data_IF_203821040518
#
_entry.id   IF_203821040518
#
_cell.length_a   1.000
_cell.length_b   1.000
_cell.length_c   1.000
_cell.angle_alpha   90.00
_cell.angle_beta   90.00
_cell.angle_gamma   90.00
#
_symmetry.space_group_name_H-M   'P 1'
#
loop_
_entity.id
_entity.type
_entity.pdbx_description
1 polymer ?
#
# COMPACT_ATOMS: atom_id res chain seq x y z
N UNK A 1 -31.87 -22.05 -31.77
CA UNK A 1 -30.26 -21.36 -32.66
C UNK A 1 -29.78 -21.07 -31.40
N UNK A 2 -28.99 -21.43 -30.50
CA UNK A 2 -28.17 -21.18 -29.28
C UNK A 2 -26.73 -20.39 -29.83
N UNK A 3 -27.32 -19.22 -29.83
CA UNK A 3 -25.80 -18.10 -30.21
C UNK A 3 -24.90 -18.37 -29.37
N UNK A 4 -23.98 -19.23 -29.01
CA UNK A 4 -22.84 -19.08 -28.15
C UNK A 4 -22.15 -17.58 -28.40
N UNK A 5 -22.18 -17.26 -27.23
CA UNK A 5 -21.36 -15.58 -26.99
C UNK A 5 -19.93 -16.66 -26.67
N UNK A 6 -18.67 -16.95 -27.68
CA UNK A 6 -17.88 -16.77 -27.11
C UNK A 6 -17.05 -15.38 -27.18
N UNK A 7 -16.55 -15.08 -25.73
CA UNK A 7 -15.91 -13.49 -25.69
C UNK A 7 -14.52 -13.63 -26.59
N UNK A 8 -14.43 -12.73 -27.46
CA UNK A 8 -13.11 -12.88 -27.80
C UNK A 8 -11.35 -13.05 -27.06
N UNK A 9 -10.61 -13.90 -27.37
CA UNK A 9 -9.50 -13.54 -26.74
C UNK A 9 -9.01 -12.12 -26.49
N UNK A 10 -8.96 -11.29 -26.82
CA UNK A 10 -8.70 -9.80 -26.93
C UNK A 10 -9.79 -9.43 -25.83
N UNK A 11 -11.24 -10.05 -25.42
CA UNK A 11 -11.94 -9.24 -24.64
C UNK A 11 -11.58 -9.73 -23.04
N UNK A 12 -11.11 -11.32 -23.28
CA UNK A 12 -10.78 -11.91 -22.04
C UNK A 12 -9.42 -11.52 -21.07
N UNK A 13 -8.35 -11.44 -22.37
CA UNK A 13 -7.28 -9.92 -22.14
C UNK A 13 -7.77 -8.90 -21.37
N UNK A 14 -8.43 -8.31 -22.15
CA UNK A 14 -8.85 -6.77 -21.20
C UNK A 14 -10.24 -6.95 -20.11
N UNK A 15 -10.29 -8.11 -19.94
CA UNK A 15 -11.15 -8.09 -18.85
C UNK A 15 -9.96 -8.81 -17.39
N UNK A 16 -8.98 -9.27 -18.12
CA UNK A 16 -8.05 -10.04 -17.17
C UNK A 16 -6.88 -8.61 -16.75
N UNK A 17 -6.62 -7.58 -17.06
CA UNK A 17 -5.63 -6.68 -17.23
C UNK A 17 -6.50 -5.69 -16.40
N UNK A 18 -8.10 -5.17 -16.60
CA UNK A 18 -9.06 -4.74 -15.61
C UNK A 18 -9.43 -5.50 -14.16
N UNK A 19 -9.78 -6.78 -14.40
CA UNK A 19 -9.35 -7.55 -12.58
C UNK A 19 -8.09 -7.18 -12.24
N UNK A 20 -6.96 -7.32 -12.82
CA UNK A 20 -5.68 -7.20 -11.90
C UNK A 20 -4.81 -5.76 -11.60
N UNK A 21 -5.98 -4.95 -12.32
CA UNK A 21 -5.60 -3.50 -11.58
C UNK A 21 -5.53 -2.85 -9.90
N UNK A 22 -6.07 -3.56 -9.92
CA UNK A 22 -6.27 -3.51 -8.20
C UNK A 22 -4.99 -4.36 -7.38
N UNK A 23 -4.65 -4.17 -6.39
CA UNK A 23 -3.18 -5.06 -5.98
C UNK A 23 -4.90 -5.82 -4.88
N UNK A 24 -4.00 -7.16 -4.45
CA UNK A 24 -4.67 -7.91 -3.45
C UNK A 24 -5.04 -7.40 -1.79
N UNK A 25 -4.16 -6.39 -1.36
CA UNK A 25 -4.20 -5.78 -0.24
C UNK A 25 -5.18 -4.35 -0.44
N UNK A 26 -5.62 -3.85 -2.08
CA UNK A 26 -6.58 -3.43 -2.51
C UNK A 26 -8.28 -3.90 -2.36
N UNK A 27 -8.34 -4.86 -3.01
CA UNK A 27 -9.71 -5.46 -3.26
C UNK A 27 -9.99 -6.50 -1.77
N UNK A 28 -8.90 -7.02 -1.04
CA UNK A 28 -9.53 -6.58 0.02
C UNK A 28 -9.96 -5.86 1.27
N UNK A 29 -9.33 -4.71 0.60
CA UNK A 29 -9.77 -3.26 1.69
C UNK A 29 -11.29 -2.96 1.55
N UNK A 30 -11.57 -2.81 -0.12
CA UNK A 30 -12.97 -2.55 -0.83
C UNK A 30 -13.96 -3.52 0.20
N UNK A 31 -13.58 -4.75 -0.30
CA UNK A 31 -14.60 -5.96 0.63
C UNK A 31 -14.73 -6.24 2.26
N UNK A 32 -13.89 -5.30 2.49
CA UNK A 32 -13.89 -4.83 4.15
C UNK A 32 -14.80 -3.91 3.98
N UNK A 33 -14.69 -2.85 3.62
CA UNK A 33 -15.50 -1.51 3.61
C UNK A 33 -17.15 -1.97 3.25
N UNK A 34 -17.02 -2.79 1.87
CA UNK A 34 -18.86 -3.47 1.59
C UNK A 34 -19.03 -4.04 2.84
N UNK A 35 -18.07 -4.61 3.52
CA UNK A 35 -19.19 -5.80 4.77
C UNK A 35 -19.22 -4.74 5.68
N UNK A 36 -18.34 -3.58 6.08
CA UNK A 36 -19.08 -2.79 6.82
C UNK A 36 -19.90 -1.99 6.51
N UNK A 37 -20.23 -1.82 5.31
CA UNK A 37 -21.26 -0.81 5.17
C UNK A 37 -23.12 -1.51 5.20
N UNK A 38 -22.26 -2.87 4.53
CA UNK A 38 -23.60 -3.70 4.73
C UNK A 38 -24.18 -4.21 5.94
N UNK A 39 -23.38 -4.27 7.18
CA UNK A 39 -23.61 -4.46 8.27
C UNK A 39 -24.23 -2.95 8.85
N UNK A 40 -23.86 -1.87 8.36
CA UNK A 40 -24.72 -0.76 9.45
C UNK A 40 -26.03 -0.38 8.57
N UNK A 41 -26.03 -0.43 7.28
CA UNK A 41 -27.39 -0.03 6.42
C UNK A 41 -27.91 -0.95 5.97
N UNK A 42 -27.91 -2.52 5.63
CA UNK A 42 -28.58 -3.49 5.48
C UNK A 42 -28.17 -3.51 4.70
N UNK A 43 -28.71 -4.67 3.33
CA UNK A 43 -28.36 -4.99 2.00
C UNK A 43 -28.60 -3.90 1.01
N UNK A 44 -28.50 -3.10 1.42
CA UNK A 44 -28.27 -1.45 0.42
C UNK A 44 -27.13 -1.58 0.04
N UNK A 45 -26.21 -2.12 -0.20
CA UNK A 45 -24.79 -1.86 -0.92
C UNK A 45 -24.46 -1.61 -2.25
N UNK A 46 -25.50 -2.64 -3.01
CA UNK A 46 -25.83 -3.40 -4.32
C UNK A 46 -27.02 -2.23 -5.02
N UNK A 47 -27.81 -1.51 -4.08
CA UNK A 47 -28.69 -0.25 -4.62
C UNK A 47 -27.68 0.45 -5.71
N UNK A 48 -28.67 0.77 -6.59
CA UNK A 48 -28.35 1.67 -7.80
C UNK A 48 -28.87 3.31 -7.82
N UNK A 49 -29.91 2.99 -7.01
CA UNK A 49 -30.64 4.52 -6.73
C UNK A 49 -29.61 5.39 -5.85
N UNK A 50 -29.42 6.34 -6.63
CA UNK A 50 -28.26 7.36 -5.73
C UNK A 50 -28.78 8.18 -4.63
N UNK A 51 -30.25 8.32 -4.76
CA UNK A 51 -30.95 9.35 -3.71
C UNK A 51 -30.84 8.18 -2.09
N UNK A 52 -31.29 7.14 -2.56
CA UNK A 52 -31.19 6.35 -1.37
C UNK A 52 -30.30 6.07 -1.05
N UNK A 53 -28.95 5.96 -1.55
CA UNK A 53 -27.78 5.82 -1.88
C UNK A 53 -27.11 6.43 -0.91
N UNK A 54 -27.63 8.31 -1.46
CA UNK A 54 -26.55 8.98 -0.64
C UNK A 54 -27.17 9.42 0.85
N UNK A 55 -28.57 8.90 0.75
CA UNK A 55 -29.29 8.61 2.72
C UNK A 55 -28.43 7.69 3.08
N UNK A 56 -27.99 6.51 2.67
CA UNK A 56 -27.85 5.37 3.27
C UNK A 56 -25.98 5.58 3.63
N UNK A 57 -25.28 6.05 2.37
CA UNK A 57 -23.69 6.29 2.40
C UNK A 57 -23.58 7.35 3.91
N UNK A 58 -24.61 8.34 4.39
CA UNK A 58 -24.80 9.69 5.47
C UNK A 58 -24.81 8.84 6.39
N UNK A 59 -26.11 7.90 6.55
CA UNK A 59 -26.19 7.65 7.75
C UNK A 59 -25.20 5.90 8.12
N UNK A 60 -24.32 5.41 7.44
CA UNK A 60 -22.97 4.70 7.13
C UNK A 60 -22.26 5.86 7.93
N UNK A 61 -22.02 6.82 7.55
CA UNK A 61 -20.91 7.76 8.05
C UNK A 61 -20.81 8.75 9.09
N UNK A 62 -21.78 8.62 9.67
CA UNK A 62 -21.99 9.44 11.20
C UNK A 62 -22.09 7.97 12.21
N UNK A 63 -22.54 6.77 12.33
CA UNK A 63 -22.51 5.93 13.16
C UNK A 63 -21.78 4.80 12.78
N UNK A 64 -20.10 4.66 11.41
CA UNK A 64 -19.94 3.42 11.85
C UNK A 64 -18.97 3.09 12.76
N UNK A 65 -18.92 1.79 12.97
CA UNK A 65 -18.33 1.38 14.43
C UNK A 65 -17.63 0.20 14.13
N UNK A 66 -16.63 -0.25 15.02
CA UNK A 66 -16.14 -2.08 14.52
C UNK A 66 -16.86 -2.66 15.83
N UNK A 67 -16.50 -3.68 14.86
CA UNK A 67 -17.00 -5.28 16.12
C UNK A 67 -16.98 -5.15 17.12
N UNK A 68 -16.31 -4.25 18.05
CA UNK A 68 -16.30 -4.19 19.29
C UNK A 68 -17.44 -3.16 19.33
N UNK A 69 -17.75 -2.50 18.72
CA UNK A 69 -18.36 -0.94 19.16
C UNK A 69 -18.01 0.16 19.26
N UNK A 70 -16.49 0.08 19.15
CA UNK A 70 -15.56 1.13 18.92
C UNK A 70 -15.78 2.20 17.82
N UNK A 71 -15.40 3.30 17.96
CA UNK A 71 -15.39 4.41 16.93
C UNK A 71 -14.27 3.91 15.78
N UNK A 72 -14.34 4.22 14.59
CA UNK A 72 -12.75 4.05 13.51
C UNK A 72 -12.16 5.50 13.84
N UNK A 73 -10.93 5.22 13.76
CA UNK A 73 -10.34 6.35 13.07
C UNK A 73 -10.62 7.33 12.07
N UNK A 74 -10.09 8.26 11.93
CA UNK A 74 -10.46 9.09 10.97
C UNK A 74 -9.92 8.80 9.79
N UNK A 75 -8.66 8.01 9.48
CA UNK A 75 -7.99 7.89 8.64
C UNK A 75 -8.69 6.36 8.30
N UNK A 76 -9.01 5.17 8.99
CA UNK A 76 -9.71 3.97 9.18
C UNK A 76 -11.21 4.67 8.29
N UNK A 77 -11.57 5.50 8.33
CA UNK A 77 -13.16 6.26 7.90
C UNK A 77 -12.98 6.55 6.22
N UNK A 78 -11.52 7.31 5.67
CA UNK A 78 -11.54 8.06 4.62
C UNK A 78 -10.57 6.45 4.20
N UNK A 79 -10.67 5.21 4.34
CA UNK A 79 -9.94 3.92 3.58
C UNK A 79 -11.39 3.14 3.48
N UNK A 80 -12.31 3.50 4.20
CA UNK A 80 -14.04 2.59 4.30
C UNK A 80 -14.09 3.72 2.76
N UNK A 81 -14.58 4.63 2.50
CA UNK A 81 -14.89 5.72 1.92
C UNK A 81 -14.10 5.57 0.12
N UNK A 82 -13.43 5.47 0.49
CA UNK A 82 -12.45 5.14 -0.52
C UNK A 82 -12.71 3.52 -0.84
N UNK A 83 -12.79 2.77 -0.37
CA UNK A 83 -13.23 1.32 -0.72
C UNK A 83 -14.58 1.28 -1.11
N UNK A 84 -15.47 1.80 -0.42
CA UNK A 84 -16.79 1.74 -1.29
C UNK A 84 -16.92 2.61 -2.41
N UNK A 85 -16.46 3.92 -2.40
CA UNK A 85 -16.20 4.45 -4.04
C UNK A 85 -15.85 3.67 -5.08
N UNK A 86 -14.83 2.74 -5.10
CA UNK A 86 -14.03 1.96 -5.99
C UNK A 86 -14.78 0.72 -6.34
N UNK A 87 -15.77 0.18 -5.66
CA UNK A 87 -16.87 -0.46 -5.49
C UNK A 87 -18.11 -0.04 -6.35
N UNK A 88 -18.61 1.18 -6.29
CA UNK A 88 -19.50 1.54 -6.91
C UNK A 88 -19.28 2.84 -8.44
N UNK A 89 -17.91 2.39 -8.18
CA UNK A 89 -17.26 2.95 -9.65
C UNK A 89 -17.32 2.19 -10.63
N UNK A 90 -16.35 0.82 -10.39
CA UNK A 90 -15.72 -0.14 -10.84
C UNK A 90 -17.24 -1.09 -11.39
N UNK A 91 -18.52 -0.91 -10.00
CA UNK A 91 -19.37 -2.36 -10.71
C UNK A 91 -20.58 -1.36 -11.64
N UNK A 92 -20.91 0.01 -11.17
CA UNK A 92 -22.16 0.83 -11.21
C UNK A 92 -21.88 2.30 -12.26
N UNK A 93 -20.28 2.45 -12.12
CA UNK A 93 -19.69 3.17 -12.79
C UNK A 93 -20.36 4.88 -11.87
N UNK A 94 -20.84 4.84 -10.48
CA UNK A 94 -20.72 5.94 -9.79
C UNK A 94 -19.55 6.35 -8.88
N UNK A 95 -19.25 7.50 -9.13
CA UNK A 95 -18.15 8.29 -8.36
C UNK A 95 -19.43 8.88 -7.14
N UNK A 96 -19.19 8.04 -5.69
CA UNK A 96 -19.69 8.38 -4.39
C UNK A 96 -19.55 9.36 -3.63
N UNK A 97 -17.81 9.98 -4.22
CA UNK A 97 -17.21 10.63 -3.39
C UNK A 97 -17.30 12.87 -4.62
N UNK A 98 -16.92 12.65 -5.42
CA UNK A 98 -17.18 13.50 -6.81
C UNK A 98 -18.24 14.08 -7.24
N UNK A 99 -19.03 13.11 -7.34
CA UNK A 99 -20.70 13.13 -8.09
C UNK A 99 -21.43 13.90 -6.80
N UNK A 100 -21.95 15.07 -7.70
CA UNK A 100 -23.30 16.27 -6.86
C UNK A 100 -24.34 15.26 -6.23
N UNK A 101 -24.70 14.41 -6.22
CA UNK A 101 -25.99 13.59 -6.44
C UNK A 101 -25.80 13.02 -4.88
N UNK A 102 -23.97 12.76 -4.64
CA UNK A 102 -24.13 12.35 -3.25
C UNK A 102 -23.13 13.43 -2.37
N UNK A 103 -24.03 14.51 -2.45
CA UNK A 103 -23.72 15.81 -1.79
C UNK A 103 -24.01 15.96 -0.12
N UNK A 104 -24.96 15.36 0.51
CA UNK A 104 -25.76 14.97 1.40
C UNK A 104 -24.57 14.03 2.26
N UNK A 105 -24.43 12.72 1.98
CA UNK A 105 -23.38 11.92 2.52
C UNK A 105 -21.69 12.61 2.66
N UNK A 106 -21.56 13.27 1.66
CA UNK A 106 -20.09 14.08 1.44
C UNK A 106 -19.85 14.97 2.27
N UNK A 107 -21.00 15.74 2.88
CA UNK A 107 -21.36 16.77 4.18
C UNK A 107 -20.75 16.03 5.07
N UNK A 108 -21.78 15.06 5.23
CA UNK A 108 -21.99 14.20 6.80
C UNK A 108 -20.43 13.27 7.13
N UNK A 109 -19.96 13.00 6.06
CA UNK A 109 -18.60 12.41 6.43
C UNK A 109 -17.57 13.47 6.67
N UNK A 110 -17.45 14.87 6.40
CA UNK A 110 -16.90 15.70 6.72
C UNK A 110 -17.34 16.14 7.84
N UNK A 111 -18.21 16.16 8.42
CA UNK A 111 -18.34 16.49 9.71
C UNK A 111 -17.67 15.51 10.46
N UNK A 112 -18.39 13.94 9.96
CA UNK A 112 -18.08 12.71 11.11
C UNK A 112 -16.57 12.50 11.08
N UNK A 113 -15.60 12.93 9.98
CA UNK A 113 -14.20 12.90 10.29
C UNK A 113 -14.08 14.14 11.30
N UNK A 114 -14.44 15.33 11.34
CA UNK A 114 -14.27 16.17 11.72
C UNK A 114 -14.18 16.06 13.14
N UNK A 115 -15.23 15.62 13.92
CA UNK A 115 -15.64 14.86 14.93
C UNK A 115 -14.72 14.38 15.68
N UNK A 116 -14.20 13.24 14.67
CA UNK A 116 -13.29 11.59 15.51
C UNK A 116 -11.88 12.90 15.57
N UNK A 117 -11.48 13.34 14.76
CA UNK A 117 -10.03 14.46 14.67
C UNK A 117 -10.49 15.08 16.13
N UNK A 118 -11.29 15.65 16.67
CA UNK A 118 -11.59 16.54 17.88
C UNK A 118 -11.96 15.42 18.87
N UNK A 119 -12.12 14.35 18.79
CA UNK A 119 -12.23 13.15 20.10
C UNK A 119 -10.73 12.28 20.36
N UNK A 120 -9.69 12.82 19.57
CA UNK A 120 -8.52 12.46 19.25
C UNK A 120 -8.15 11.28 18.86
N UNK A 121 -9.28 10.85 17.87
CA UNK A 121 -9.26 9.45 16.65
C UNK A 121 -8.26 9.58 15.60
N UNK A 122 -7.64 11.19 15.07
CA UNK A 122 -6.89 11.26 14.49
C UNK A 122 -5.47 10.95 14.38
N UNK A 123 -4.94 10.52 15.53
CA UNK A 123 -3.87 10.03 16.02
C UNK A 123 -3.23 8.95 15.20
N UNK A 124 -1.97 9.07 14.70
CA UNK A 124 -1.15 7.74 13.99
C UNK A 124 -0.19 7.81 14.47
N UNK A 125 0.06 6.46 15.36
CA UNK A 125 1.26 5.45 16.43
C UNK A 125 2.15 5.68 14.94
N UNK A 126 3.26 6.10 15.16
CA UNK A 126 4.42 5.62 13.73
C UNK A 126 5.37 5.03 14.80
N UNK A 127 6.03 4.47 13.85
CA UNK A 127 7.44 3.24 14.51
C UNK A 127 8.56 4.53 14.89
N UNK A 128 8.87 4.17 16.31
CA UNK A 128 9.89 4.60 16.36
C UNK A 128 10.93 4.75 15.48
N UNK A 129 12.30 5.33 15.00
CA UNK A 129 13.19 5.86 13.93
C UNK A 129 14.23 4.89 14.69
N UNK A 130 14.89 3.74 13.67
CA UNK A 130 16.31 3.13 14.14
C UNK A 130 17.75 3.90 14.49
N UNK A 131 17.65 4.45 15.22
CA UNK A 131 18.84 5.34 15.82
C UNK A 131 20.43 5.03 15.60
N UNK A 132 21.46 5.60 15.72
CA UNK A 132 22.93 5.12 15.28
C UNK A 132 23.55 4.19 16.37
N UNK A 133 22.86 4.43 17.51
CA UNK A 133 22.95 3.90 18.83
C UNK A 133 22.43 1.97 18.25
N UNK A 134 21.16 1.87 17.80
CA UNK A 134 20.60 0.87 17.23
C UNK A 134 21.27 0.39 16.46
N UNK A 135 21.68 1.18 15.37
CA UNK A 135 22.71 0.57 13.79
C UNK A 135 23.92 -0.09 14.54
N UNK A 136 25.03 0.60 15.74
CA UNK A 136 26.07 -0.11 16.31
C UNK A 136 25.34 -1.27 16.95
N UNK A 137 24.73 -1.15 17.83
CA UNK A 137 24.45 -2.72 18.59
C UNK A 137 24.17 -3.95 17.29
N UNK A 138 23.48 -3.40 16.37
CA UNK A 138 23.61 -4.72 15.25
C UNK A 138 24.93 -5.59 14.73
N UNK A 139 25.64 -4.40 14.70
CA UNK A 139 27.12 -4.83 14.19
C UNK A 139 28.24 -4.92 15.78
N UNK A 140 27.83 -4.91 16.82
CA UNK A 140 28.19 -5.35 18.06
C UNK A 140 29.17 -6.90 18.32
N UNK A 141 30.07 -6.73 18.65
CA UNK A 141 30.73 -8.53 18.68
C UNK A 141 29.73 -9.14 19.99
N UNK A 142 29.00 -8.14 20.64
CA UNK A 142 27.92 -8.64 21.64
C UNK A 142 27.00 -9.50 21.30
N UNK A 143 26.70 -9.04 20.15
CA UNK A 143 25.32 -9.80 19.34
C UNK A 143 25.76 -10.67 18.04
N UNK A 144 25.26 -12.08 17.81
CA UNK A 144 25.18 -12.32 16.79
C UNK A 144 24.65 -12.20 15.16
N UNK A 145 23.81 -10.80 15.45
CA UNK A 145 22.76 -10.48 14.82
C UNK A 145 23.11 -10.82 13.31
N UNK A 146 24.48 -9.45 13.28
CA UNK A 146 24.91 -9.53 11.73
C UNK A 146 26.49 -10.33 11.76
N UNK A 147 26.62 -11.25 12.73
CA UNK A 147 28.12 -12.00 12.36
C UNK A 147 28.08 -13.11 11.04
N UNK A 148 28.68 -12.53 10.23
CA UNK A 148 29.02 -13.19 8.82
C UNK A 148 29.51 -14.24 8.58
N UNK A 149 30.17 -15.14 9.75
CA UNK A 149 30.48 -16.22 9.73
C UNK A 149 29.57 -17.15 10.02
N UNK A 150 28.74 -16.90 10.89
CA UNK A 150 27.44 -18.03 10.64
C UNK A 150 26.17 -17.42 9.17
N UNK A 151 25.55 -18.76 8.69
CA UNK A 151 24.76 -18.70 7.99
C UNK A 151 23.53 -17.84 8.32
N UNK A 152 22.97 -17.42 8.90
CA UNK A 152 21.96 -16.83 9.68
C UNK A 152 22.14 -15.39 10.18
N UNK A 153 23.87 -15.16 10.43
CA UNK A 153 24.40 -13.32 10.56
C UNK A 153 24.19 -12.86 9.14
N UNK A 154 24.96 -14.03 8.25
CA UNK A 154 24.99 -13.01 7.16
C UNK A 154 23.99 -12.84 6.36
N UNK A 155 22.65 -13.88 6.50
CA UNK A 155 21.29 -13.81 6.15
C UNK A 155 20.60 -12.46 6.52
N UNK A 156 20.64 -12.34 7.79
CA UNK A 156 20.00 -11.21 8.51
C UNK A 156 20.78 -9.65 7.95
N UNK A 157 21.83 -9.41 7.98
CA UNK A 157 23.03 -8.78 7.48
C UNK A 157 22.47 -8.10 5.87
N UNK A 158 22.44 -9.20 5.70
CA UNK A 158 22.23 -8.93 3.64
C UNK A 158 20.32 -8.30 3.59
N UNK A 159 19.78 -9.47 4.19
CA UNK A 159 18.50 -8.64 3.89
C UNK A 159 17.97 -7.75 4.88
N UNK A 160 18.61 -7.12 6.16
CA UNK A 160 18.70 -5.87 6.54
C UNK A 160 18.89 -4.39 5.47
N UNK A 161 20.02 -4.62 4.97
CA UNK A 161 20.89 -3.70 3.79
C UNK A 161 19.89 -3.82 2.88
N UNK A 162 19.44 -4.86 2.31
CA UNK A 162 18.39 -4.50 1.50
C UNK A 162 17.22 -3.69 1.55
N UNK A 163 16.60 -4.11 2.84
CA UNK A 163 15.26 -3.39 3.38
C UNK A 163 15.92 -1.83 3.62
N UNK A 164 17.21 -1.62 4.17
CA UNK A 164 17.28 -0.33 4.72
C UNK A 164 17.80 0.54 3.60
N UNK A 165 18.51 0.14 2.65
CA UNK A 165 18.84 1.33 1.29
C UNK A 165 17.67 1.09 0.07
N UNK A 166 17.23 -0.39 -0.16
CA UNK A 166 16.87 -0.76 -1.35
C UNK A 166 15.15 -0.91 -1.31
N UNK A 167 14.67 -1.51 -0.29
CA UNK A 167 13.16 -1.59 0.04
C UNK A 167 12.38 -0.17 0.11
N UNK A 168 11.44 -0.71 -1.01
CA UNK A 168 9.94 0.22 -1.22
C UNK A 168 9.22 -0.04 -0.52
N UNK A 169 7.62 0.78 -0.27
CA UNK A 169 6.60 0.15 -0.01
C UNK A 169 6.53 -0.58 0.21
N UNK A 170 7.17 -0.53 1.73
CA UNK A 170 6.37 -1.54 3.11
C UNK A 170 6.70 -3.44 2.71
N UNK A 171 7.70 -3.49 2.13
CA UNK A 171 7.90 -4.91 1.58
C UNK A 171 7.46 -5.47 0.66
N UNK A 172 5.85 -4.94 0.37
CA UNK A 172 5.12 -5.91 -0.99
C UNK A 172 6.14 -6.59 -1.58
N UNK A 173 6.94 -6.06 -2.73
CA UNK A 173 8.07 -7.26 -3.03
C UNK A 173 8.63 -8.04 -2.49
N UNK A 174 9.34 -7.60 -1.33
CA UNK A 174 10.37 -8.11 -0.85
C UNK A 174 10.15 -10.02 -0.85
N UNK A 175 9.25 -10.72 -0.95
CA UNK A 175 9.07 -11.81 -1.36
C UNK A 175 9.76 -12.27 -2.56
N UNK A 176 9.35 -11.60 -3.97
CA UNK A 176 9.59 -11.54 -4.79
C UNK A 176 11.24 -11.66 -5.75
N UNK A 177 11.54 -10.64 -4.26
CA UNK A 177 13.06 -10.51 -5.19
C UNK A 177 14.05 -11.67 -5.01
N UNK A 178 14.92 -11.89 -6.36
CA UNK A 178 15.61 -12.51 -6.26
C UNK A 178 17.05 -12.17 -6.61
N UNK A 179 18.19 -12.55 -6.56
CA UNK A 179 19.64 -12.13 -7.22
C UNK A 179 19.46 -11.20 -8.45
N UNK A 180 18.82 -11.63 -9.52
CA UNK A 180 18.42 -11.00 -10.74
C UNK A 180 17.77 -9.66 -11.01
N UNK A 181 17.05 -9.36 -9.21
CA UNK A 181 16.52 -7.64 -9.09
C UNK A 181 17.68 -6.98 -9.30
N UNK A 182 18.56 -7.16 -8.57
CA UNK A 182 19.68 -6.21 -8.14
C UNK A 182 20.95 -5.89 -9.42
N UNK A 183 21.92 -4.93 -9.38
CA UNK A 183 22.71 -5.31 -10.27
C UNK A 183 23.73 -4.04 -9.64
N UNK A 184 24.87 -4.39 -9.98
CA UNK A 184 26.31 -3.77 -8.90
C UNK A 184 26.66 -2.74 -10.55
N UNK A 185 26.71 -1.54 -10.16
CA UNK A 185 27.25 -0.55 -10.99
C UNK A 185 28.16 0.73 -10.03
N UNK A 186 29.28 1.47 -10.83
CA UNK A 186 30.08 2.14 -10.17
C UNK A 186 30.14 3.41 -10.66
N UNK A 187 30.14 4.41 -10.24
CA UNK A 187 29.36 5.80 -10.35
C UNK A 187 31.05 6.27 -10.55
N UNK A 188 30.64 7.91 -11.16
CA UNK A 188 31.48 8.35 -11.67
C UNK A 188 33.20 8.67 -11.34
N UNK A 189 32.95 8.77 -9.67
CA UNK A 189 33.81 8.61 -8.61
C UNK A 189 34.37 7.31 -8.34
N UNK A 190 34.28 6.60 -9.35
CA UNK A 190 34.86 4.96 -8.90
C UNK A 190 34.14 4.22 -8.09
N UNK A 191 33.30 4.46 -7.10
CA UNK A 191 32.78 4.03 -6.43
C UNK A 191 31.25 3.03 -6.43
N UNK A 192 31.68 1.68 -6.23
CA UNK A 192 30.58 0.53 -6.32
C UNK A 192 29.29 0.60 -5.65
N UNK A 193 28.31 0.47 -5.86
CA UNK A 193 26.94 0.52 -5.56
C UNK A 193 25.77 -0.47 -5.97
N UNK A 194 25.22 -1.37 -5.31
CA UNK A 194 24.06 -1.93 -5.80
C UNK A 194 22.71 -0.91 -5.99
N UNK A 195 22.13 -1.67 -7.07
CA UNK A 195 20.77 -1.08 -7.12
C UNK A 195 19.88 -2.05 -7.92
N UNK A 196 17.97 -1.33 -7.97
CA UNK A 196 17.51 -2.44 -8.36
C UNK A 196 17.92 -2.35 -10.41
N UNK A 197 18.02 -3.41 -10.48
CA UNK A 197 18.28 -3.73 -12.28
C UNK A 197 17.24 -2.77 -13.06
N UNK A 198 16.16 -3.14 -12.87
CA UNK A 198 14.44 -2.72 -13.64
C UNK A 198 13.64 -1.71 -12.32
N UNK A 199 13.66 -0.29 -13.36
CA UNK A 199 12.16 0.17 -13.15
C UNK A 199 11.42 -0.33 -13.07
N UNK A 200 10.95 -1.01 -11.78
CA UNK A 200 9.11 -1.46 -11.44
C UNK A 200 8.45 -0.21 -11.36
N UNK A 201 7.49 -0.63 -12.30
CA UNK A 201 6.14 0.60 -12.12
C UNK A 201 5.87 1.22 -11.27
N UNK A 202 5.79 2.18 -10.91
CA UNK A 202 5.48 3.10 -9.56
C UNK A 202 3.87 2.78 -9.02
N UNK A 203 3.29 3.43 -8.24
CA UNK A 203 1.92 2.88 -7.78
C UNK A 203 1.40 4.55 -7.77
N UNK A 204 1.88 5.39 -7.60
CA UNK A 204 2.01 6.91 -7.87
C UNK A 204 2.71 7.77 -9.00
N UNK A 205 3.58 6.83 -9.48
CA UNK A 205 3.75 7.35 -10.88
C UNK A 205 3.55 6.25 -11.93
N UNK A 206 2.07 6.68 -12.35
CA UNK A 206 2.03 5.79 -13.22
C UNK A 206 2.07 6.13 -14.59
N UNK A 207 2.93 7.35 -14.43
CA UNK A 207 2.60 8.03 -15.94
C UNK A 207 4.58 8.03 -15.98
N UNK A 208 5.05 7.83 -17.36
CA UNK A 208 6.20 7.15 -17.59
C UNK A 208 6.93 9.12 -17.74
N UNK A 209 5.74 10.34 -16.95
CA UNK A 209 6.23 11.62 -17.30
C UNK A 209 6.61 12.29 -16.03
N UNK A 210 7.48 11.34 -14.87
CA UNK A 210 8.57 12.00 -14.37
C UNK A 210 9.94 11.76 -14.06
N UNK A 211 11.01 11.87 -14.54
CA UNK A 211 12.42 12.12 -14.73
C UNK A 211 12.76 11.03 -13.19
N UNK A 212 13.83 10.29 -13.24
CA UNK A 212 14.62 9.73 -12.26
C UNK A 212 14.13 9.87 -10.70
N UNK A 213 13.18 8.85 -10.51
CA UNK A 213 13.02 8.47 -9.40
C UNK A 213 14.57 8.41 -8.74
N UNK A 214 15.10 8.55 -7.65
CA UNK A 214 16.03 8.44 -7.10
C UNK A 214 16.23 7.37 -6.10
N UNK A 215 16.83 6.66 -7.14
CA UNK A 215 16.99 5.00 -6.85
C UNK A 215 17.67 4.91 -5.98
N UNK A 216 16.81 3.93 -4.95
CA UNK A 216 17.94 3.44 -3.67
C UNK A 216 19.19 3.00 -4.19
N UNK A 217 20.10 3.21 -3.58
CA UNK A 217 21.55 3.33 -3.99
C UNK A 217 22.04 2.48 -2.56
N UNK A 218 23.02 1.30 -2.76
CA UNK A 218 23.59 1.19 -1.53
C UNK A 218 25.20 0.83 -1.96
N UNK A 219 25.90 1.86 -1.58
CA UNK A 219 26.86 2.26 -1.76
C UNK A 219 28.18 1.43 -0.79
N UNK A 220 29.71 0.95 -1.59
CA UNK A 220 30.21 0.82 -0.49
C UNK A 220 31.07 1.46 0.39
N UNK A 221 31.48 0.98 1.68
CA UNK A 221 32.21 1.59 2.32
C UNK A 221 33.92 1.12 2.32
N UNK A 222 34.64 1.40 1.88
CA UNK A 222 35.78 0.64 1.89
C UNK A 222 36.57 0.54 3.11
N UNK A 223 37.07 -0.72 3.92
CA UNK A 223 38.26 -0.60 4.52
C UNK A 223 36.90 -0.80 5.76
N UNK A 224 35.37 -0.65 5.90
CA UNK A 224 34.02 -0.76 6.89
C UNK A 224 34.05 -1.98 6.87
N UNK A 225 33.68 -3.03 8.10
CA UNK A 225 33.24 -4.60 7.95
C UNK A 225 31.56 -4.26 7.88
N UNK A 226 31.43 -3.35 8.23
CA UNK A 226 29.86 -2.83 7.88
C UNK A 226 29.50 -2.31 6.03
N UNK A 227 30.60 -2.70 5.44
CA UNK A 227 30.35 -2.54 4.00
C UNK A 227 29.03 -3.56 3.31
N UNK A 228 28.18 -2.80 2.89
CA UNK A 228 27.01 -3.35 2.28
C UNK A 228 27.33 -4.59 1.09
N UNK A 229 28.40 -3.40 -0.14
CA UNK A 229 28.72 -4.22 -1.23
C UNK A 229 29.11 -5.69 -0.87
N UNK A 230 30.29 -5.85 0.05
CA UNK A 230 31.37 -6.90 0.45
C UNK A 230 30.63 -8.02 0.95
N UNK A 231 29.17 -7.51 1.24
CA UNK A 231 28.48 -8.93 2.10
C UNK A 231 27.44 -9.30 1.10
N UNK A 232 26.56 -8.21 0.16
CA UNK A 232 25.68 -8.92 -0.99
C UNK A 232 26.68 -10.09 -1.88
#
# INVERSE_FOLDING_TARGET
>A
MASHDSASEEDLEIARILDERHSKNTTKSTKTALKAFVKAAGNVAELQDKEVLDKSLAKFYANAEKKDGSKYKANAMLTLRQGLRRHYLDKFGFDIVNDKSFSYSTKVFKAAVKDLLRKGLGSVKHHVPITRADMSKLYSGDTIVFYTDTPNGLLNKVWFKIMYYLCRRGQENLRAMTTETFDISTDSSGKRYIHHKKDELDKNHRDTSTGAVTQGRMYELPGNPACPVTSF
#
